data_IF_889326831863
#
_entry.id   IF_889326831863
#
_cell.length_a   1.000
_cell.length_b   1.000
_cell.length_c   1.000
_cell.angle_alpha   90.00
_cell.angle_beta   90.00
_cell.angle_gamma   90.00
#
_symmetry.space_group_name_H-M   'P 1'
#
loop_
_entity.id
_entity.type
_entity.pdbx_description
1 polymer ?
#
# COMPACT_ATOMS: atom_id res chain seq x y z
N UNK A 1 1.79 3.56 -29.46
CA UNK A 1 2.14 2.86 -28.40
C UNK A 1 2.71 2.20 -28.25
N UNK A 2 4.25 2.66 -27.30
CA UNK A 2 4.94 1.89 -27.07
C UNK A 2 4.51 0.35 -26.00
N UNK A 3 4.99 -0.42 -26.31
CA UNK A 3 4.71 -2.26 -25.60
C UNK A 3 5.87 -2.02 -24.46
N UNK A 4 5.64 -1.31 -23.71
CA UNK A 4 6.38 -1.55 -22.34
C UNK A 4 6.66 -3.15 -22.57
N UNK A 5 7.61 -3.40 -22.54
CA UNK A 5 7.58 -5.45 -22.70
C UNK A 5 8.11 -5.87 -21.01
N UNK A 6 6.92 -6.05 -20.62
CA UNK A 6 6.37 -6.38 -18.92
C UNK A 6 7.94 -7.08 -18.78
N UNK A 7 8.73 -7.94 -19.24
CA UNK A 7 9.29 -8.64 -19.05
C UNK A 7 10.62 -7.99 -18.51
N UNK A 8 11.37 -6.86 -19.27
CA UNK A 8 12.80 -5.93 -18.77
C UNK A 8 12.39 -5.36 -17.97
N UNK A 9 11.42 -5.36 -17.14
CA UNK A 9 11.13 -4.43 -15.61
C UNK A 9 11.02 -5.39 -14.57
N UNK A 10 10.92 -6.73 -14.53
CA UNK A 10 10.46 -7.85 -13.54
C UNK A 10 11.76 -7.97 -12.82
N UNK A 11 11.71 -7.25 -11.23
CA UNK A 11 12.88 -8.22 -10.54
C UNK A 11 12.12 -8.80 -9.45
N UNK A 12 13.28 -10.08 -9.77
CA UNK A 12 12.18 -11.63 -8.69
C UNK A 12 12.86 -11.74 -7.69
N UNK A 13 12.69 -11.67 -6.49
CA UNK A 13 13.25 -12.39 -5.24
C UNK A 13 12.88 -13.97 -5.57
N UNK A 14 14.36 -15.08 -5.37
CA UNK A 14 14.18 -16.21 -6.33
C UNK A 14 14.99 -16.94 -5.19
N UNK A 15 15.69 -16.73 -4.14
CA UNK A 15 16.43 -16.82 -2.72
C UNK A 15 15.58 -17.65 -1.68
N UNK A 16 14.89 -18.71 -1.43
CA UNK A 16 13.98 -19.53 -0.59
C UNK A 16 14.73 -18.57 0.86
N UNK A 17 15.85 -18.65 1.10
CA UNK A 17 16.46 -18.15 2.42
C UNK A 17 16.53 -16.84 2.43
N UNK A 18 16.44 -15.60 1.33
CA UNK A 18 15.93 -14.46 1.48
C UNK A 18 14.74 -13.91 1.24
N UNK A 19 13.37 -15.11 0.92
CA UNK A 19 12.01 -15.36 0.84
C UNK A 19 11.46 -15.64 2.52
N UNK A 20 12.42 -16.38 2.91
CA UNK A 20 11.82 -16.91 4.20
C UNK A 20 12.05 -15.68 5.59
N UNK A 21 13.11 -15.31 5.04
CA UNK A 21 13.76 -13.48 5.57
C UNK A 21 12.72 -12.93 5.60
N UNK A 22 11.82 -12.22 4.60
CA UNK A 22 11.13 -11.36 4.15
C UNK A 22 9.47 -12.22 4.84
N UNK A 23 9.13 -13.26 4.98
CA UNK A 23 8.28 -13.89 5.52
C UNK A 23 7.96 -14.28 6.93
N UNK A 24 9.17 -14.28 7.67
CA UNK A 24 9.36 -13.97 9.05
C UNK A 24 9.23 -12.83 9.85
N UNK A 25 8.93 -11.85 8.57
CA UNK A 25 8.21 -10.51 9.01
C UNK A 25 6.70 -9.83 9.13
N UNK A 26 6.25 -11.06 8.53
CA UNK A 26 4.45 -11.03 8.19
C UNK A 26 4.01 -11.87 9.26
N UNK A 27 2.65 -11.34 9.80
CA UNK A 27 1.80 -12.01 10.15
C UNK A 27 0.43 -12.99 9.87
N UNK A 28 1.18 -14.01 9.52
CA UNK A 28 -0.16 -14.98 8.81
C UNK A 28 -0.19 -16.53 9.60
N UNK A 29 -1.30 -16.41 9.23
CA UNK A 29 -2.31 -17.93 10.42
C UNK A 29 -2.92 -18.82 9.07
N UNK A 30 -2.86 -20.05 9.52
CA UNK A 30 -3.82 -20.87 8.97
C UNK A 30 -5.38 -20.75 8.52
N UNK A 31 -5.89 -19.55 8.88
CA UNK A 31 -7.39 -18.97 8.90
C UNK A 31 -7.32 -17.58 8.16
N UNK A 32 -5.98 -17.41 7.82
CA UNK A 32 -6.00 -16.24 6.83
C UNK A 32 -6.14 -16.77 5.18
N UNK A 33 -6.91 -15.39 4.46
CA UNK A 33 -7.18 -15.93 3.00
C UNK A 33 -6.43 -14.53 2.48
N UNK A 34 -5.65 -15.03 1.34
CA UNK A 34 -4.63 -13.73 0.93
C UNK A 34 -4.76 -13.80 -0.91
N UNK A 35 -5.02 -12.14 -1.01
CA UNK A 35 -4.75 -11.97 -2.21
C UNK A 35 -3.17 -11.67 -2.61
N UNK A 36 -2.11 -12.53 -3.64
CA UNK A 36 -1.14 -12.13 -3.65
C UNK A 36 -1.12 -11.47 -5.30
N UNK A 37 -0.36 -10.47 -4.99
CA UNK A 37 -0.24 -9.32 -6.17
C UNK A 37 0.76 -9.19 -7.07
N UNK A 38 0.84 -10.07 -8.31
CA UNK A 38 1.86 -10.33 -9.40
C UNK A 38 2.84 -11.47 -8.17
N UNK A 39 1.85 -12.49 -8.62
CA UNK A 39 2.84 -13.79 -8.08
C UNK A 39 3.63 -13.96 -8.42
N UNK A 40 4.01 -14.05 -9.78
CA UNK A 40 5.22 -13.66 -10.97
C UNK A 40 5.55 -15.23 -10.89
N UNK A 41 7.03 -15.66 -10.61
CA UNK A 41 7.37 -17.04 -10.55
C UNK A 41 7.12 -17.57 -9.68
N UNK A 42 6.22 -17.65 -8.93
CA UNK A 42 5.68 -18.41 -7.60
C UNK A 42 6.02 -18.91 -6.37
N UNK A 43 7.27 -17.69 -6.32
CA UNK A 43 7.93 -17.95 -5.27
C UNK A 43 7.37 -17.86 -4.17
N UNK A 44 6.62 -16.72 -3.65
CA UNK A 44 5.65 -16.09 -2.58
C UNK A 44 4.60 -16.84 -2.75
N UNK A 45 3.85 -17.32 -3.51
CA UNK A 45 3.01 -18.21 -3.64
C UNK A 45 3.18 -19.05 -2.66
N UNK A 46 4.02 -20.17 -3.45
CA UNK A 46 4.53 -21.28 -2.63
C UNK A 46 4.92 -21.60 -0.92
N UNK A 47 5.53 -20.03 -0.63
CA UNK A 47 5.37 -20.20 1.16
C UNK A 47 4.23 -19.56 1.54
N UNK A 48 3.34 -18.98 0.86
CA UNK A 48 1.83 -18.53 1.02
C UNK A 48 1.14 -19.67 1.35
N UNK A 49 1.01 -20.43 0.69
CA UNK A 49 0.22 -21.41 0.51
C UNK A 49 -0.03 -22.75 1.68
N UNK A 50 1.38 -22.22 2.53
CA UNK A 50 1.90 -23.32 3.13
C UNK A 50 1.38 -22.51 5.00
N UNK A 51 1.42 -21.43 5.02
CA UNK A 51 0.75 -20.22 5.90
C UNK A 51 -0.14 -20.26 6.24
N UNK A 52 -1.03 -20.23 5.24
CA UNK A 52 -2.50 -19.55 4.96
C UNK A 52 -3.69 -20.54 4.87
N UNK A 53 -5.13 -20.30 4.99
CA UNK A 53 -5.91 -20.86 4.33
C UNK A 53 -6.28 -21.13 3.00
N UNK A 54 -5.92 -19.79 1.86
CA UNK A 54 -5.93 -19.74 0.85
C UNK A 54 -5.48 -18.91 0.72
N UNK A 55 -5.33 -19.16 -0.70
CA UNK A 55 -4.35 -17.81 -1.78
C UNK A 55 -5.14 -17.69 -3.06
N UNK A 56 -5.34 -16.57 -3.25
CA UNK A 56 -5.63 -15.80 -4.60
C UNK A 56 -4.46 -15.40 -5.59
N UNK A 57 -3.54 -16.21 -6.00
CA UNK A 57 -2.84 -15.38 -6.80
C UNK A 57 -2.99 -14.69 -7.81
N UNK A 58 -2.78 -13.13 -8.39
CA UNK A 58 -3.45 -12.38 -9.69
C UNK A 58 -2.18 -11.89 -10.12
N UNK A 59 -1.97 -12.21 -11.05
CA UNK A 59 -0.62 -12.48 -12.62
C UNK A 59 -1.41 -11.95 -13.90
N UNK A 60 -0.67 -10.82 -14.54
CA UNK A 60 -0.85 -10.34 -15.82
C UNK A 60 -0.47 -11.08 -16.75
N UNK A 61 1.21 -11.37 -16.60
CA UNK A 61 1.77 -12.30 -17.62
C UNK A 61 1.16 -13.77 -17.42
N UNK A 62 0.41 -14.52 -18.17
CA UNK A 62 -0.10 -15.62 -18.57
C UNK A 62 1.14 -16.68 -18.59
N UNK A 63 1.92 -16.46 -19.26
CA UNK A 63 3.61 -17.32 -18.89
C UNK A 63 3.77 -17.69 -17.49
N UNK A 64 3.53 -16.61 -16.62
CA UNK A 64 3.99 -16.82 -15.85
C UNK A 64 3.09 -17.36 -14.42
N UNK A 65 1.66 -17.06 -15.00
CA UNK A 65 0.48 -18.33 -14.44
C UNK A 65 0.96 -19.80 -14.56
N UNK A 66 1.44 -19.87 -15.97
CA UNK A 66 1.55 -21.03 -16.04
C UNK A 66 2.90 -21.97 -15.20
N UNK A 67 3.63 -20.88 -15.29
CA UNK A 67 5.30 -21.43 -14.02
C UNK A 67 4.56 -21.47 -12.72
N UNK A 68 3.56 -20.74 -12.10
CA UNK A 68 3.63 -20.99 -10.97
C UNK A 68 2.38 -21.99 -10.98
N UNK A 69 1.38 -22.04 -11.29
CA UNK A 69 0.78 -23.53 -11.66
C UNK A 69 1.48 -24.92 -11.36
N UNK A 70 2.43 -25.21 -12.56
CA UNK A 70 3.35 -26.01 -13.06
C UNK A 70 3.89 -25.99 -11.02
N UNK A 71 4.73 -24.96 -10.93
CA UNK A 71 5.26 -24.94 -9.53
C UNK A 71 4.46 -25.43 -7.90
N UNK A 72 2.99 -25.15 -8.15
CA UNK A 72 2.02 -25.39 -6.87
C UNK A 72 1.30 -26.75 -6.91
N UNK A 73 1.51 -27.32 -8.07
CA UNK A 73 0.84 -28.85 -8.57
C UNK A 73 0.35 -29.42 -7.26
N UNK A 74 1.37 -29.71 -6.57
CA UNK A 74 0.84 -30.37 -5.08
C UNK A 74 0.32 -29.53 -4.01
N UNK A 75 -0.05 -28.55 -3.93
CA UNK A 75 -0.91 -27.46 -3.21
C UNK A 75 -2.37 -27.44 -3.63
N UNK A 76 -3.42 -27.54 -2.85
CA UNK A 76 -5.12 -27.72 -3.29
C UNK A 76 -5.57 -26.36 -2.52
N UNK A 77 -5.16 -25.59 -1.92
CA UNK A 77 -5.66 -23.98 -0.85
C UNK A 77 -5.25 -22.94 -1.91
N UNK A 78 -5.16 -22.78 -3.25
CA UNK A 78 -4.83 -21.98 -4.11
C UNK A 78 -5.49 -21.95 -5.46
N UNK A 79 -5.32 -20.65 -6.24
CA UNK A 79 -6.15 -20.62 -7.55
C UNK A 79 -4.97 -19.45 -7.84
N UNK A 80 -5.36 -19.16 -9.34
CA UNK A 80 -4.06 -18.50 -10.28
C UNK A 80 -5.20 -17.92 -11.31
N UNK A 81 -5.29 -16.27 -10.84
CA UNK A 81 -5.96 -15.14 -11.65
C UNK A 81 -5.24 -14.77 -12.88
N UNK A 82 -5.55 -14.88 -13.93
CA UNK A 82 -4.86 -14.12 -15.07
C UNK A 82 -5.35 -12.74 -15.13
N UNK A 83 -4.97 -11.61 -14.56
CA UNK A 83 -5.60 -10.62 -14.41
C UNK A 83 -4.85 -9.35 -14.07
N UNK A 84 -5.00 -7.83 -14.89
CA UNK A 84 -4.97 -7.06 -14.54
C UNK A 84 -5.12 -6.46 -13.00
N UNK A 85 -4.39 -6.64 -12.39
CA UNK A 85 -4.29 -5.92 -10.71
C UNK A 85 -5.14 -4.48 -10.87
N UNK A 86 -5.07 -3.44 -11.63
CA UNK A 86 -5.34 -2.20 -11.48
C UNK A 86 -7.06 -2.54 -12.24
N UNK A 87 -7.77 -3.23 -13.07
CA UNK A 87 -8.68 -3.48 -13.50
C UNK A 87 -9.40 -4.65 -12.44
N UNK A 88 -8.98 -5.55 -11.24
CA UNK A 88 -9.45 -6.94 -10.88
C UNK A 88 -10.24 -6.14 -9.93
N UNK A 89 -11.50 -6.69 -9.62
CA UNK A 89 -11.95 -6.33 -8.57
C UNK A 89 -12.15 -7.08 -7.10
N UNK A 90 -11.74 -6.29 -5.87
CA UNK A 90 -11.22 -7.27 -4.69
C UNK A 90 -12.82 -7.30 -3.98
N UNK A 91 -13.30 -8.95 -3.03
CA UNK A 91 -13.99 -9.06 -3.04
C UNK A 91 -14.66 -7.86 -1.77
N UNK A 92 -16.26 -7.71 -1.07
CA UNK A 92 -16.15 -7.00 -0.25
C UNK A 92 -16.64 -7.49 0.87
N UNK A 93 -17.14 -8.83 0.82
CA UNK A 93 -17.03 -9.49 1.89
C UNK A 93 -16.06 -10.88 2.54
N UNK A 94 -16.05 -11.37 3.92
CA UNK A 94 -15.26 -11.61 4.73
C UNK A 94 -14.00 -11.19 4.84
N UNK A 95 -13.16 -11.03 6.40
CA UNK A 95 -11.54 -10.64 5.94
C UNK A 95 -10.91 -11.11 5.43
N UNK A 96 -9.64 -10.86 4.75
CA UNK A 96 -8.66 -11.48 3.84
C UNK A 96 -7.73 -9.94 4.23
N UNK A 97 -6.42 -10.92 4.10
CA UNK A 97 -4.80 -10.24 4.02
C UNK A 97 -4.30 -9.87 2.25
N UNK A 98 -3.46 -9.03 1.73
CA UNK A 98 -3.26 -9.00 1.01
C UNK A 98 -1.59 -8.70 0.76
N UNK A 99 -0.88 -9.53 0.33
CA UNK A 99 0.61 -9.30 -0.03
C UNK A 99 0.87 -9.51 -1.33
N UNK A 100 2.16 -8.74 -1.75
CA UNK A 100 2.45 -8.41 -3.02
C UNK A 100 3.94 -7.76 -3.10
N UNK A 101 4.46 -8.22 -3.87
CA UNK A 101 5.77 -7.50 -4.87
C UNK A 101 5.32 -6.95 -6.19
N UNK A 102 5.28 -5.19 -5.40
CA UNK A 102 4.29 -4.92 -6.26
C UNK A 102 5.39 -4.20 -7.78
N UNK A 103 4.97 -4.18 -8.83
CA UNK A 103 6.20 -3.08 -10.31
C UNK A 103 6.18 -1.64 -9.25
N UNK A 104 7.21 -1.34 -9.45
CA UNK A 104 8.03 0.48 -9.24
C UNK A 104 6.96 1.72 -9.83
N UNK A 105 7.07 1.35 -11.32
CA UNK A 105 6.44 2.08 -11.62
C UNK A 105 4.79 2.36 -11.85
N UNK A 106 4.02 1.25 -11.42
CA UNK A 106 2.41 1.67 -10.82
C UNK A 106 2.49 1.80 -9.50
N UNK A 107 2.98 1.59 -8.35
CA UNK A 107 2.65 1.30 -7.20
C UNK A 107 2.03 2.38 -6.40
N UNK A 108 2.34 3.53 -7.04
CA UNK A 108 0.98 4.24 -6.42
C UNK A 108 -0.34 3.64 -7.01
N UNK A 109 -0.77 3.27 -7.83
CA UNK A 109 -2.11 2.99 -8.64
C UNK A 109 -2.60 1.73 -7.88
N UNK A 110 -1.32 1.14 -7.20
CA UNK A 110 -1.96 -0.37 -6.67
C UNK A 110 -2.31 -0.13 -5.54
N UNK A 111 -1.60 0.56 -4.90
CA UNK A 111 -1.71 1.05 -3.09
C UNK A 111 -2.74 1.92 -3.01
N UNK A 112 -2.91 3.05 -3.68
CA UNK A 112 -4.60 3.74 -3.84
C UNK A 112 -6.00 2.49 -4.24
N UNK A 113 -5.80 1.61 -4.81
CA UNK A 113 -6.55 0.31 -5.38
C UNK A 113 -6.83 -0.18 -3.76
N UNK A 114 -6.18 -0.87 -3.44
CA UNK A 114 -5.93 -1.69 -2.18
C UNK A 114 -6.38 -0.56 -1.04
N UNK A 115 -5.86 0.53 -0.87
CA UNK A 115 -6.41 1.35 0.14
C UNK A 115 -8.01 1.80 0.21
N UNK A 116 -8.47 2.05 -1.28
CA UNK A 116 -9.66 2.46 -1.59
C UNK A 116 -10.73 1.88 -1.92
N UNK A 117 -10.25 0.64 -2.67
CA UNK A 117 -10.69 -0.63 -3.50
C UNK A 117 -11.34 -1.59 -2.67
N UNK A 118 -10.68 -2.08 -2.01
CA UNK A 118 -10.18 -3.70 -0.65
C UNK A 118 -10.97 -2.95 0.42
N UNK A 119 -11.69 -4.15 0.67
CA UNK A 119 -11.72 -4.41 2.57
C UNK A 119 -10.54 -5.00 3.09
N UNK A 120 -9.43 -5.14 2.53
CA UNK A 120 -8.35 -6.09 3.46
C UNK A 120 -8.27 -5.37 4.67
N UNK A 121 -8.15 -6.01 5.27
CA UNK A 121 -7.55 -5.64 7.00
C UNK A 121 -6.01 -5.53 7.26
N UNK A 122 -5.35 -5.88 6.44
CA UNK A 122 -4.05 -5.47 6.24
C UNK A 122 -3.24 -5.96 5.00
N UNK A 123 -2.38 -5.73 4.56
CA UNK A 123 -1.98 -5.41 3.04
C UNK A 123 -0.40 -5.54 3.32
N UNK A 124 0.81 -6.06 3.16
CA UNK A 124 1.45 -6.36 3.22
C UNK A 124 2.80 -6.22 1.69
N UNK A 125 3.28 -5.27 1.24
CA UNK A 125 4.05 -4.98 0.20
C UNK A 125 5.53 -5.15 0.24
N UNK A 126 6.02 -5.01 -1.14
CA UNK A 126 7.42 -5.37 -1.23
C UNK A 126 7.67 -4.16 -1.83
N UNK A 127 7.55 -2.72 -1.83
CA UNK A 127 7.68 -1.20 -2.44
C UNK A 127 9.55 -0.99 -2.46
N UNK A 128 9.55 -0.02 -3.65
CA UNK A 128 10.58 0.86 -3.63
C UNK A 128 10.93 1.70 -1.98
N UNK A 129 12.42 1.56 -1.71
CA UNK A 129 12.82 2.26 -0.36
C UNK A 129 12.01 3.65 -0.25
N UNK A 130 12.81 4.46 -1.52
CA UNK A 130 12.12 5.51 -1.64
C UNK A 130 10.94 6.01 -1.34
N UNK A 131 10.12 4.97 -2.36
CA UNK A 131 8.39 5.19 -2.43
C UNK A 131 7.84 4.91 -0.96
N UNK A 132 8.16 3.86 0.04
CA UNK A 132 8.12 3.73 1.18
C UNK A 132 8.30 4.98 2.01
N UNK A 133 9.73 5.65 1.91
CA UNK A 133 9.46 6.65 2.65
C UNK A 133 8.49 7.91 2.50
N UNK A 134 8.25 7.87 1.19
CA UNK A 134 7.05 9.08 0.69
C UNK A 134 5.81 8.98 1.19
N UNK A 135 5.38 7.66 1.69
CA UNK A 135 4.09 7.42 2.14
C UNK A 135 3.91 7.68 3.40
N UNK A 136 5.14 8.12 4.39
CA UNK A 136 5.15 7.96 5.92
C UNK A 136 5.75 10.27 5.77
N UNK A 137 5.55 10.73 4.62
CA UNK A 137 5.80 12.34 4.79
C UNK A 137 4.59 12.81 4.53
N UNK A 138 4.16 13.05 5.83
CA UNK A 138 3.09 14.20 5.98
C UNK A 138 3.12 15.65 4.74
N UNK A 139 4.22 16.26 4.34
CA UNK A 139 4.10 17.20 3.25
C UNK A 139 3.71 16.06 1.78
N UNK A 140 2.93 15.32 1.86
CA UNK A 140 2.75 14.21 0.26
C UNK A 140 1.25 14.37 0.95
N UNK A 141 0.36 14.43 -0.51
CA UNK A 141 -1.02 14.85 -0.49
C UNK A 141 -1.88 12.79 -0.56
N UNK A 142 -0.29 12.15 -1.55
CA UNK A 142 -0.80 10.69 -1.29
C UNK A 142 -0.31 10.33 0.40
N UNK A 143 0.11 10.60 0.89
CA UNK A 143 0.69 10.32 2.56
C UNK A 143 -0.25 10.60 3.12
N UNK A 144 -0.80 11.53 3.31
CA UNK A 144 -1.91 11.98 4.23
C UNK A 144 -3.27 11.65 3.87
N UNK A 145 -3.70 11.29 2.42
CA UNK A 145 -4.59 10.57 2.24
C UNK A 145 -4.61 9.13 2.67
N UNK A 146 -3.39 8.35 2.68
CA UNK A 146 -3.31 7.28 2.51
C UNK A 146 -3.77 6.58 4.05
N UNK A 147 -3.41 7.45 4.91
CA UNK A 147 -2.89 7.90 6.27
C UNK A 147 -4.74 7.55 6.95
N UNK A 148 -5.49 8.92 6.17
CA UNK A 148 -7.01 8.70 7.14
C UNK A 148 -7.43 7.53 6.84
N UNK A 149 -6.97 6.24 5.82
CA UNK A 149 -7.54 4.85 6.20
C UNK A 149 -7.29 3.57 6.45
N UNK A 150 -5.37 3.85 6.52
CA UNK A 150 -4.63 3.05 6.82
C UNK A 150 -3.25 3.47 7.93
N UNK A 151 -3.16 2.44 9.04
CA UNK A 151 -1.68 2.96 9.64
C UNK A 151 -0.71 2.20 8.67
N UNK A 152 0.68 3.00 8.35
CA UNK A 152 1.30 2.33 7.64
C UNK A 152 2.64 2.39 8.29
N UNK A 153 3.11 1.54 8.29
CA UNK A 153 5.01 0.90 8.49
C UNK A 153 5.51 0.18 8.08
N UNK A 154 6.91 0.16 7.79
CA UNK A 154 8.28 -0.10 7.38
C UNK A 154 8.35 -1.56 8.17
N UNK A 155 8.33 -2.41 8.26
CA UNK A 155 8.95 -3.78 8.92
C UNK A 155 9.92 -4.32 8.63
N UNK A 156 11.02 -3.70 7.10
CA UNK A 156 11.95 -4.46 6.71
C UNK A 156 12.36 -3.54 5.99
N UNK A 157 13.99 -3.40 5.61
CA UNK A 157 14.30 -3.22 4.64
C UNK A 157 14.63 -4.32 3.92
N UNK A 158 14.70 -4.21 2.08
CA UNK A 158 15.26 -5.14 1.44
C UNK A 158 16.28 -4.85 0.61
N UNK A 159 17.26 -5.62 0.94
CA UNK A 159 18.26 -5.42 -0.37
C UNK A 159 18.23 -5.64 -0.85
N UNK A 160 18.66 -4.60 -2.57
CA UNK A 160 18.73 -5.23 -3.67
C UNK A 160 19.09 -6.21 -4.48
N UNK A 161 20.40 -6.53 -3.76
CA UNK A 161 20.81 -7.75 -4.03
C UNK A 161 20.16 -8.63 -3.86
N UNK A 162 18.75 -9.39 -3.25
CA UNK A 162 17.91 -9.60 -2.83
C UNK A 162 17.13 -10.36 -4.28
N UNK A 163 17.10 -9.62 -4.86
CA UNK A 163 16.50 -9.55 -6.68
C UNK A 163 17.44 -10.01 -7.95
N UNK A 164 16.88 -10.89 -8.76
CA UNK A 164 17.52 -10.94 -9.79
C UNK A 164 16.19 -10.58 -11.02
N UNK A 165 16.50 -9.73 -12.09
CA UNK A 165 17.82 -8.83 -12.32
C UNK A 165 17.83 -7.94 -11.32
N UNK A 166 19.14 -6.95 -11.01
CA UNK A 166 19.33 -6.58 -9.70
C UNK A 166 18.89 -5.17 -9.69
N UNK A 167 17.93 -4.43 -9.03
CA UNK A 167 17.37 -3.68 -9.37
C UNK A 167 18.45 -2.29 -8.60
N UNK A 168 18.46 -1.05 -9.47
CA UNK A 168 19.30 0.34 -9.18
C UNK A 168 19.06 0.78 -7.77
N UNK A 169 17.76 0.61 -7.01
CA UNK A 169 17.47 1.10 -5.69
C UNK A 169 16.90 -0.33 -4.81
N UNK A 170 17.47 -0.10 -3.28
CA UNK A 170 16.57 -1.35 -2.52
C UNK A 170 14.97 -1.00 -2.41
N UNK A 171 14.38 -1.74 -1.36
CA UNK A 171 12.84 -1.90 -1.49
C UNK A 171 12.73 -1.96 -0.04
N UNK A 172 11.91 -2.05 0.69
CA UNK A 172 11.15 -1.65 1.42
C UNK A 172 9.82 -3.10 1.86
N UNK A 173 9.96 -3.88 2.96
CA UNK A 173 8.32 -4.16 3.26
C UNK A 173 7.63 -3.33 3.96
N UNK A 174 6.76 -3.28 3.52
CA UNK A 174 5.72 -1.82 4.35
C UNK A 174 4.42 -2.80 4.53
N UNK A 175 3.40 -2.35 5.72
CA UNK A 175 2.15 -3.28 5.80
C UNK A 175 1.31 -1.54 6.15
N UNK A 176 0.16 -2.25 5.29
CA UNK A 176 -0.90 -1.28 5.89
C UNK A 176 -1.81 -1.93 6.62
N UNK A 177 -2.18 -1.50 7.55
CA UNK A 177 -3.42 -1.67 8.61
C UNK A 177 -4.31 -0.81 8.52
N UNK A 178 -5.66 -1.53 8.71
CA UNK A 178 -6.81 -0.43 8.10
C UNK A 178 -7.51 -0.38 9.52
N UNK A 179 -7.85 0.74 9.37
CA UNK A 179 -8.26 1.82 10.52
C UNK A 179 -9.51 1.91 10.63
N UNK A 180 -10.06 2.20 11.80
CA UNK A 180 -11.77 2.29 11.95
C UNK A 180 -11.94 3.41 10.90
N UNK A 181 -12.72 4.01 10.51
CA UNK A 181 -13.13 5.01 9.82
C UNK A 181 -13.03 6.32 10.81
N UNK A 182 -12.24 7.34 10.72
CA UNK A 182 -11.76 8.56 11.75
C UNK A 182 -13.49 9.40 11.09
N UNK A 183 -13.28 9.79 9.65
CA UNK A 183 -14.26 10.48 8.93
C UNK A 183 -15.44 10.09 8.06
N UNK A 184 -16.22 10.14 8.37
CA UNK A 184 -17.84 10.15 7.08
C UNK A 184 -17.49 10.06 6.06
N UNK A 185 -17.59 9.14 5.60
CA UNK A 185 -17.79 9.11 4.24
C UNK A 185 -18.14 10.41 3.39
N UNK A 186 -19.23 11.27 3.58
CA UNK A 186 -19.89 12.38 3.22
C UNK A 186 -18.62 13.44 3.14
N UNK A 187 -17.19 13.29 4.16
CA UNK A 187 -16.40 14.49 4.64
C UNK A 187 -15.01 14.29 3.86
N UNK A 188 -14.92 12.93 2.32
CA UNK A 188 -14.35 12.52 2.23
C UNK A 188 -13.23 13.18 0.87
N UNK A 189 -14.52 13.99 0.18
CA UNK A 189 -14.34 15.04 -0.44
C UNK A 189 -13.55 16.45 -0.30
N UNK A 190 -14.59 16.74 1.08
CA UNK A 190 -14.27 17.96 1.84
C UNK A 190 -12.19 17.57 2.57
N UNK A 191 -11.94 16.37 2.84
CA UNK A 191 -10.62 15.97 3.00
C UNK A 191 -9.54 16.38 1.88
N UNK A 192 -10.33 15.19 0.71
CA UNK A 192 -9.17 15.18 -0.37
C UNK A 192 -9.06 16.96 -0.58
N UNK A 193 -10.10 17.62 -0.93
CA UNK A 193 -9.81 19.23 -1.06
C UNK A 193 -8.91 20.00 0.23
N UNK A 194 -9.10 19.93 1.40
CA UNK A 194 -8.12 20.49 2.27
C UNK A 194 -6.93 19.50 2.22
N UNK A 195 -6.56 18.38 1.67
CA UNK A 195 -4.99 17.79 1.56
C UNK A 195 -4.47 18.74 0.55
N UNK A 196 -5.23 18.54 -0.68
CA UNK A 196 -4.70 19.16 -1.82
C UNK A 196 -4.12 20.61 -1.52
N UNK A 197 -4.81 21.47 -1.47
CA UNK A 197 -4.59 22.97 -1.01
C UNK A 197 -3.64 23.20 0.47
N UNK A 198 -3.41 21.96 1.08
CA UNK A 198 -2.51 22.18 2.48
C UNK A 198 -1.18 21.94 1.43
N UNK A 199 -1.07 20.60 1.19
CA UNK A 199 0.15 20.14 0.53
C UNK A 199 0.98 21.28 -0.48
N UNK A 200 -0.25 21.87 -1.42
CA UNK A 200 0.31 23.30 -2.10
C UNK A 200 0.62 24.07 -1.68
N UNK A 201 0.52 24.57 -0.45
CA UNK A 201 0.49 25.48 0.83
C UNK A 201 -0.73 26.47 0.06
N UNK A 202 -1.70 27.08 -0.12
CA UNK A 202 -2.80 27.39 -0.27
C UNK A 202 -3.36 27.99 0.96
N UNK A 203 -2.81 27.74 1.78
CA UNK A 203 -3.35 28.19 3.28
C UNK A 203 -4.32 29.41 3.38
N UNK A 204 -4.27 30.21 2.73
CA UNK A 204 -5.27 31.38 2.70
C UNK A 204 -6.25 30.66 2.03
N UNK A 205 -6.88 29.97 1.54
CA UNK A 205 -7.64 29.37 0.66
C UNK A 205 -8.68 28.07 1.76
N UNK A 206 -8.15 27.78 2.74
CA UNK A 206 -8.38 27.02 4.13
C UNK A 206 -8.88 28.36 5.09
N UNK A 207 -8.15 29.14 5.34
CA UNK A 207 -8.20 29.98 6.74
C UNK A 207 -7.88 31.31 6.24
N UNK A 208 -8.64 31.87 7.22
CA UNK A 208 -8.31 33.30 7.26
C UNK A 208 -6.63 32.97 8.48
N UNK A 209 -6.42 34.15 8.34
CA UNK A 209 -4.77 34.72 9.17
C UNK A 209 -5.37 34.48 10.88
N UNK A 210 -6.15 34.88 11.33
CA UNK A 210 -6.70 34.36 12.82
C UNK A 210 -6.62 33.08 13.03
N UNK A 211 -8.22 32.85 11.90
CA UNK A 211 -8.53 31.26 11.82
C UNK A 211 -7.15 30.13 11.92
N UNK A 212 -5.87 30.25 11.21
CA UNK A 212 -4.68 29.87 11.11
C UNK A 212 -3.96 29.59 12.25
N UNK A 213 -4.03 30.80 12.54
CA UNK A 213 -3.58 31.24 13.68
C UNK A 213 -3.52 30.15 14.94
N UNK A 214 -5.26 30.28 15.35
CA UNK A 214 -5.75 29.53 16.50
C UNK A 214 -5.82 28.15 15.69
N UNK A 215 -6.34 27.68 14.86
CA UNK A 215 -5.87 26.39 14.54
C UNK A 215 -4.40 25.46 15.05
N UNK A 216 -3.50 25.89 14.10
CA UNK A 216 -1.93 25.42 14.75
C UNK A 216 -2.02 25.67 16.16
N UNK A 217 -2.65 26.73 17.00
CA UNK A 217 -2.66 26.97 18.12
C UNK A 217 -3.14 25.41 18.80
N UNK A 218 -3.87 25.38 18.58
CA UNK A 218 -4.95 23.94 19.06
C UNK A 218 -4.52 22.92 18.96
N UNK A 219 -3.75 22.76 17.63
CA UNK A 219 -3.25 21.35 17.07
C UNK A 219 -1.59 21.11 17.77
N UNK A 220 -1.17 22.26 18.53
CA UNK A 220 0.41 21.94 19.16
C UNK A 220 1.09 22.09 18.14
N UNK A 221 1.04 23.15 16.73
CA UNK A 221 1.79 22.92 15.65
C UNK A 221 2.77 24.02 16.15
N UNK A 222 4.24 23.99 15.89
CA UNK A 222 5.18 24.95 15.66
C UNK A 222 6.01 25.16 14.85
N UNK A 223 5.96 24.33 14.48
CA UNK A 223 6.62 23.89 12.38
C UNK A 223 6.18 23.31 11.99
N UNK A 224 5.27 24.06 10.67
CA UNK A 224 4.16 23.55 9.56
C UNK A 224 4.88 22.43 8.83
N UNK A 225 6.05 22.77 8.75
CA UNK A 225 7.14 21.16 7.79
C UNK A 225 7.09 20.34 8.33
N UNK A 226 6.88 20.25 9.80
CA UNK A 226 6.85 19.15 10.28
C UNK A 226 5.67 18.79 11.86
N UNK A 227 5.07 18.34 10.72
CA UNK A 227 3.31 17.98 11.29
C UNK A 227 2.86 16.84 11.44
N UNK A 228 2.78 16.11 12.85
CA UNK A 228 2.51 13.91 12.73
C UNK A 228 1.02 14.46 12.16
N UNK A 229 0.57 13.36 11.47
CA UNK A 229 -0.99 12.85 10.83
C UNK A 229 -1.81 13.27 12.10
N UNK A 230 -2.00 13.51 13.19
CA UNK A 230 -2.83 13.72 14.43
C UNK A 230 -3.17 15.06 14.41
N UNK A 231 -2.16 16.61 14.74
CA UNK A 231 -2.12 17.18 14.08
C UNK A 231 -2.52 18.02 13.17
N UNK A 232 -2.65 17.14 11.83
CA UNK A 232 -3.12 17.30 10.28
C UNK A 232 -4.19 17.11 10.67
N UNK A 233 -5.00 15.98 11.09
CA UNK A 233 -6.47 15.76 11.41
C UNK A 233 -7.29 16.92 11.99
N UNK A 234 -6.04 17.50 13.18
CA UNK A 234 -6.87 18.32 14.12
C UNK A 234 -6.56 20.02 13.43
N UNK A 235 -6.33 20.20 12.34
CA UNK A 235 -6.07 21.59 11.53
C UNK A 235 -7.01 21.03 10.78
N UNK A 236 -7.65 19.91 10.09
CA UNK A 236 -8.57 19.52 9.04
C UNK A 236 -10.17 19.42 9.94
N UNK A 237 -10.23 18.92 11.30
CA UNK A 237 -11.53 19.14 12.26
C UNK A 237 -11.81 20.94 12.74
N UNK A 238 -10.22 21.76 12.59
CA UNK A 238 -10.87 22.94 12.85
C UNK A 238 -11.19 24.22 11.88
N UNK A 239 -10.56 23.32 10.52
CA UNK A 239 -10.89 23.38 9.13
C UNK A 239 -12.84 23.68 8.93
N UNK A 240 -13.21 22.11 9.03
CA UNK A 240 -14.53 22.03 9.15
C UNK A 240 -15.41 22.81 10.04
N UNK A 241 -15.59 23.17 11.39
CA UNK A 241 -16.04 24.07 12.27
C UNK A 241 -16.03 25.70 12.02
N UNK A 242 -14.85 26.19 10.93
CA UNK A 242 -14.74 27.41 10.45
C UNK A 242 -15.47 27.56 9.38
N UNK A 243 -15.59 26.51 8.37
CA UNK A 243 -16.82 26.39 7.31
C UNK A 243 -17.67 25.41 7.47
N UNK A 244 -18.57 25.20 8.21
CA UNK A 244 -19.10 24.24 7.85
C UNK A 244 -20.67 25.26 8.28
#
# INVERSE_FOLDING_TARGET
MNKVNIKDSQNFITSKYHIEKIMNCISLDEKDNIFEIGAGKGHFTAELVKRCNFVTAIEIDSKLCEVTRNKLLNYPNYQIVNDDILKFTFPSHNPYKIFGSIPYNISTNIIRKIVFESSATISYLIVEYGFAKRLLDTNRSLALLLMAEVDISILAKIPRYYFHPKPKVDSALIVLKRKPAKMAFKERKKYETFVMKWVNKEYEKLFTKNQFNKALKHARIYDINNISFEQFVSLFNSYKIFNG
#
